data_IF_667601557413
#
_entry.id   IF_667601557413
#
_cell.length_a   1.000
_cell.length_b   1.000
_cell.length_c   1.000
_cell.angle_alpha   90.00
_cell.angle_beta   90.00
_cell.angle_gamma   90.00
#
_symmetry.space_group_name_H-M   'P 1'
#
loop_
_entity.id
_entity.type
_entity.pdbx_description
1 polymer ?
#
# COMPACT_ATOMS: atom_id res chain seq x y z
N UNK A 1 13.70 13.69 10.31
CA UNK A 1 11.95 13.67 10.60
C UNK A 1 11.36 13.16 11.71
N UNK A 2 10.93 13.47 13.01
CA UNK A 2 10.85 12.22 14.13
C UNK A 2 9.58 11.30 14.17
N UNK A 3 10.34 10.34 13.51
CA UNK A 3 9.74 9.08 13.94
C UNK A 3 9.93 7.78 14.80
N UNK A 4 10.76 8.45 16.08
CA UNK A 4 10.82 8.69 17.55
C UNK A 4 10.24 8.15 18.38
N UNK A 5 9.76 6.59 18.54
CA UNK A 5 9.00 6.37 20.10
C UNK A 5 7.52 5.68 19.78
N UNK A 6 6.61 6.12 18.91
CA UNK A 6 5.61 5.44 18.81
C UNK A 6 5.17 3.90 18.17
N UNK A 7 6.30 3.76 17.29
CA UNK A 7 6.71 2.87 16.20
C UNK A 7 6.64 1.46 16.89
N UNK A 8 7.56 1.40 17.95
CA UNK A 8 7.72 -0.11 18.47
C UNK A 8 7.44 -0.23 20.09
N UNK A 9 6.80 -1.27 20.15
CA UNK A 9 6.54 -1.82 22.00
C UNK A 9 8.11 -2.82 21.69
N UNK A 10 8.12 -2.53 23.12
CA UNK A 10 8.70 -4.00 24.03
C UNK A 10 8.32 -4.63 24.06
N UNK A 11 9.01 -5.92 23.65
CA UNK A 11 8.59 -7.27 24.17
C UNK A 11 9.35 -7.96 24.84
N UNK A 12 8.79 -8.16 26.28
CA UNK A 12 9.38 -8.44 27.22
C UNK A 12 9.22 -9.84 27.68
N UNK A 13 8.64 -10.42 26.79
CA UNK A 13 8.21 -12.34 26.63
C UNK A 13 9.50 -13.42 26.48
N UNK A 14 9.56 -13.94 27.25
CA UNK A 14 10.57 -15.08 27.17
C UNK A 14 11.03 -16.39 26.09
N UNK A 15 9.68 -16.06 25.04
CA UNK A 15 10.04 -16.95 23.82
C UNK A 15 9.70 -16.03 22.96
N UNK A 16 10.39 -16.68 21.61
CA UNK A 16 9.41 -15.81 20.47
C UNK A 16 8.68 -16.06 19.97
N UNK A 17 7.44 -15.38 19.96
CA UNK A 17 6.56 -15.20 19.19
C UNK A 17 6.37 -14.43 18.44
N UNK A 18 5.43 -14.99 17.40
CA UNK A 18 5.09 -14.19 15.83
C UNK A 18 6.32 -13.39 15.19
N UNK A 19 7.39 -13.70 15.44
CA UNK A 19 8.56 -13.39 14.82
C UNK A 19 9.39 -12.36 15.63
N UNK A 20 9.13 -12.28 16.69
CA UNK A 20 9.42 -10.87 17.66
C UNK A 20 10.43 -11.88 18.80
N UNK A 21 11.33 -11.55 18.94
CA UNK A 21 12.35 -12.08 19.56
C UNK A 21 12.58 -11.74 21.34
N UNK A 22 12.98 -12.62 22.35
CA UNK A 22 12.60 -11.94 23.57
C UNK A 22 13.67 -10.87 23.84
N UNK A 23 12.56 -9.69 24.83
CA UNK A 23 14.08 -8.29 24.91
C UNK A 23 14.20 -8.03 23.71
N UNK A 24 13.34 -8.13 22.62
CA UNK A 24 13.34 -7.23 21.35
C UNK A 24 12.37 -6.43 21.46
N UNK A 25 11.96 -5.35 19.96
CA UNK A 25 11.12 -4.35 20.14
C UNK A 25 10.65 -5.24 18.58
N UNK A 26 8.83 -4.51 19.02
CA UNK A 26 8.40 -5.13 17.88
C UNK A 26 7.63 -3.94 17.10
N UNK A 27 7.64 -3.88 15.61
CA UNK A 27 7.32 -2.84 14.76
C UNK A 27 5.56 -2.62 14.70
N UNK A 28 4.98 -1.49 15.68
CA UNK A 28 3.20 -1.47 15.29
C UNK A 28 3.00 -1.07 14.07
N UNK A 29 3.90 0.09 13.45
CA UNK A 29 3.40 0.40 12.51
C UNK A 29 4.85 0.63 11.90
N UNK A 30 5.15 0.10 10.09
CA UNK A 30 6.57 0.13 9.10
C UNK A 30 6.36 1.85 8.82
N UNK A 31 6.96 2.68 8.93
CA UNK A 31 6.28 3.98 7.89
C UNK A 31 7.36 3.92 6.73
N UNK A 32 7.82 2.62 6.41
CA UNK A 32 8.35 2.29 4.90
C UNK A 32 7.41 1.84 4.14
N UNK A 33 6.47 1.63 4.60
CA UNK A 33 5.36 1.38 3.90
C UNK A 33 4.48 2.30 3.71
N UNK A 34 4.78 3.24 4.37
CA UNK A 34 3.59 4.96 3.71
C UNK A 34 4.65 5.25 2.39
N UNK A 35 5.41 5.04 2.10
CA UNK A 35 6.25 6.20 1.30
C UNK A 35 5.82 4.81 -0.03
N UNK A 36 6.82 5.56 -1.56
CA UNK A 36 6.58 4.52 -2.76
C UNK A 36 6.84 3.16 -2.26
N UNK A 37 6.86 2.60 -1.23
CA UNK A 37 7.58 1.02 -1.26
C UNK A 37 6.05 0.02 -0.77
N UNK A 38 5.11 1.23 -0.35
CA UNK A 38 3.61 0.40 -0.17
C UNK A 38 2.37 0.52 -1.01
N UNK A 39 3.02 1.41 -2.32
CA UNK A 39 1.89 2.02 -3.02
C UNK A 39 1.12 1.00 -4.09
N UNK A 40 1.40 -0.05 -4.42
CA UNK A 40 1.11 -1.07 -5.04
C UNK A 40 0.24 -1.87 -4.12
N UNK A 41 0.83 -1.96 -2.93
CA UNK A 41 -0.32 -3.04 -2.02
C UNK A 41 -1.14 -1.71 -0.97
N UNK A 42 -0.91 -0.44 -1.06
CA UNK A 42 -2.24 0.29 -1.01
C UNK A 42 -3.52 0.32 -1.98
N UNK A 43 -3.35 0.16 -3.53
CA UNK A 43 -4.35 0.11 -4.24
C UNK A 43 -4.82 -1.06 -4.24
N UNK A 44 -4.18 -2.71 -3.88
CA UNK A 44 -4.62 -3.74 -3.96
C UNK A 44 -5.51 -3.69 -2.09
N UNK A 45 -4.82 -3.19 -1.10
CA UNK A 45 -5.73 -2.97 0.27
C UNK A 45 -7.08 -2.18 0.08
N UNK A 46 -7.17 -0.69 -0.69
CA UNK A 46 -8.04 -0.30 -0.89
C UNK A 46 -8.96 -0.51 -1.36
N UNK A 47 -8.99 -1.46 -3.09
CA UNK A 47 -10.25 -2.44 -3.41
C UNK A 47 -10.78 -3.56 -2.38
N UNK A 48 -9.56 -4.10 -1.76
CA UNK A 48 -10.45 -4.82 -1.00
C UNK A 48 -11.29 -4.67 0.55
N UNK A 49 -10.69 -3.36 0.34
CA UNK A 49 -11.09 -3.02 1.72
C UNK A 49 -12.60 -2.52 1.53
N UNK A 50 -13.02 -1.73 0.64
CA UNK A 50 -14.12 -0.84 -0.08
C UNK A 50 -14.79 -2.65 -0.42
N UNK A 51 -14.34 -3.68 -0.73
CA UNK A 51 -15.57 -4.37 -1.30
C UNK A 51 -15.59 -5.17 0.33
N UNK A 52 -15.29 -5.18 1.36
CA UNK A 52 -15.50 -5.88 2.09
C UNK A 52 -16.17 -4.92 3.19
N UNK A 53 -16.05 -3.62 3.31
CA UNK A 53 -16.95 -3.35 3.66
C UNK A 53 -17.98 -3.01 3.56
N UNK A 54 -18.09 -2.85 1.87
CA UNK A 54 -19.45 -2.85 1.00
C UNK A 54 -20.14 -4.13 1.91
N UNK A 55 -19.98 -5.46 1.55
CA UNK A 55 -20.03 -6.70 1.74
C UNK A 55 -20.87 -6.55 3.13
N UNK A 56 -20.15 -6.28 4.58
CA UNK A 56 -20.16 -6.01 5.96
C UNK A 56 -21.79 -5.30 5.92
N UNK A 57 -21.26 -4.40 5.30
CA UNK A 57 -22.62 -3.09 5.45
C UNK A 57 -24.15 -3.89 4.74
N UNK A 58 -23.67 -4.22 3.59
CA UNK A 58 -25.12 -5.20 2.55
C UNK A 58 -25.45 -6.63 3.63
N UNK A 59 -24.76 -6.46 4.05
CA UNK A 59 -25.37 -8.04 5.17
C UNK A 59 -25.95 -7.48 6.75
N UNK A 60 -25.85 -6.16 7.15
CA UNK A 60 -26.32 -5.59 8.05
C UNK A 60 -25.51 -5.91 9.05
N UNK A 61 -23.97 -5.94 8.85
CA UNK A 61 -23.35 -6.09 10.17
C UNK A 61 -22.68 -5.17 10.72
N UNK A 62 -23.93 -3.94 11.12
CA UNK A 62 -23.15 -2.95 11.24
C UNK A 62 -23.64 -2.41 12.86
N UNK A 63 -23.23 -1.85 13.58
CA UNK A 63 -23.97 -1.56 15.29
C UNK A 63 -24.75 -0.42 14.71
N UNK A 64 -26.22 -0.69 14.93
CA UNK A 64 -27.36 -0.23 14.83
C UNK A 64 -27.52 0.60 16.36
N UNK A 65 -27.92 2.22 15.67
CA UNK A 65 -28.21 3.13 16.92
C UNK A 65 -29.32 3.53 16.77
N UNK A 66 -29.82 3.89 18.08
CA UNK A 66 -31.70 4.42 17.35
C UNK A 66 -31.70 6.03 16.73
N UNK A 67 -32.99 6.45 16.19
CA UNK A 67 -33.10 7.56 15.56
C UNK A 67 -32.75 8.82 15.74
N UNK A 68 -32.94 8.81 17.46
CA UNK A 68 -32.07 9.69 18.12
C UNK A 68 -31.00 10.49 17.91
N UNK A 69 -30.14 9.71 17.21
CA UNK A 69 -28.54 9.65 17.67
C UNK A 69 -28.06 10.23 15.98
N UNK A 70 -27.87 11.14 16.42
CA UNK A 70 -27.10 12.56 15.23
C UNK A 70 -26.33 11.52 13.72
N UNK A 71 -26.73 12.06 12.46
CA UNK A 71 -26.34 11.09 11.27
C UNK A 71 -24.64 10.82 11.22
N UNK A 72 -23.70 11.72 12.28
CA UNK A 72 -22.46 11.74 11.83
C UNK A 72 -21.88 11.02 12.83
N UNK A 73 -22.75 10.69 13.79
CA UNK A 73 -22.34 9.64 15.12
C UNK A 73 -22.62 8.20 14.35
N UNK A 74 -23.93 7.97 13.68
CA UNK A 74 -24.36 7.07 12.93
C UNK A 74 -23.56 6.36 12.38
N UNK A 75 -22.92 7.20 11.25
CA UNK A 75 -21.67 6.86 10.44
C UNK A 75 -20.57 6.38 10.91
N UNK A 76 -20.01 6.92 11.95
CA UNK A 76 -18.58 6.00 12.32
C UNK A 76 -19.05 5.03 13.33
N UNK A 77 -19.84 4.75 13.73
CA UNK A 77 -20.57 3.16 14.51
C UNK A 77 -21.03 1.89 13.19
N UNK A 78 -21.27 2.56 12.17
CA UNK A 78 -21.48 1.82 10.86
C UNK A 78 -20.42 1.02 10.66
N UNK A 79 -19.24 1.81 10.24
CA UNK A 79 -18.12 1.50 10.01
C UNK A 79 -17.17 0.91 10.92
N UNK A 80 -17.45 0.93 12.46
CA UNK A 80 -16.32 0.26 13.52
C UNK A 80 -16.35 -1.58 13.58
N UNK A 81 -17.42 -2.13 13.08
CA UNK A 81 -17.26 -3.32 12.45
C UNK A 81 -16.07 -3.51 11.66
N UNK A 82 -16.53 -2.81 9.99
CA UNK A 82 -15.57 -3.40 9.29
C UNK A 82 -14.45 -2.72 9.50
N UNK A 83 -14.03 -1.91 10.38
CA UNK A 83 -12.96 -1.80 10.03
C UNK A 83 -11.78 -2.39 11.11
N UNK A 84 -12.81 -2.68 12.05
CA UNK A 84 -12.24 -4.03 12.99
C UNK A 84 -11.75 -4.78 12.26
N UNK A 85 -12.58 -5.75 11.23
CA UNK A 85 -12.41 -7.04 10.89
C UNK A 85 -11.41 -6.71 9.41
N UNK A 86 -10.95 -5.87 8.72
CA UNK A 86 -10.38 -5.48 7.81
C UNK A 86 -9.26 -5.78 8.65
N UNK A 87 -8.92 -4.55 9.92
CA UNK A 87 -7.79 -4.74 10.64
C UNK A 87 -7.24 -5.87 11.47
N UNK A 88 -8.02 -7.24 11.67
CA UNK A 88 -7.89 -8.18 12.11
C UNK A 88 -7.01 -8.89 10.96
N UNK A 89 -8.34 -9.08 10.10
CA UNK A 89 -8.05 -9.57 8.47
C UNK A 89 -6.05 -9.33 8.05
N UNK A 90 -6.13 -7.96 7.82
CA UNK A 90 -5.00 -7.53 7.36
C UNK A 90 -3.56 -7.95 8.33
N UNK A 91 -3.92 -7.61 9.62
CA UNK A 91 -2.81 -8.19 10.30
C UNK A 91 -2.43 -9.78 10.43
N UNK A 92 -3.28 -10.47 10.87
CA UNK A 92 -3.75 -11.78 10.61
C UNK A 92 -2.44 -12.39 9.52
N UNK A 93 -2.92 -11.96 7.89
CA UNK A 93 -2.15 -12.59 6.89
C UNK A 93 -0.74 -11.77 6.97
N UNK A 94 -0.36 -10.73 7.35
CA UNK A 94 0.36 -10.19 7.77
C UNK A 94 1.88 -11.26 8.63
N UNK A 95 1.04 -11.67 9.31
CA UNK A 95 1.77 -12.71 10.64
C UNK A 95 1.98 -14.13 9.99
N UNK A 96 1.18 -14.52 9.39
CA UNK A 96 0.85 -15.39 8.74
C UNK A 96 1.78 -15.65 7.04
N UNK A 97 2.00 -14.69 6.89
CA UNK A 97 3.15 -14.56 5.64
C UNK A 97 4.69 -14.40 6.56
N UNK A 98 4.53 -13.60 7.50
CA UNK A 98 6.11 -13.43 7.70
C UNK A 98 6.46 -14.65 8.75
N UNK A 99 5.75 -15.51 8.46
CA UNK A 99 5.94 -16.74 9.40
C UNK A 99 6.25 -17.66 8.66
N UNK A 100 6.18 -17.49 7.32
CA UNK A 100 6.48 -19.08 6.43
C UNK A 100 7.18 -18.67 5.33
N UNK A 101 7.41 -16.99 5.47
CA UNK A 101 7.92 -16.70 3.94
C UNK A 101 9.71 -15.95 4.66
N UNK A 102 9.37 -15.13 6.26
CA UNK A 102 10.10 -13.97 6.51
C UNK A 102 9.63 -12.46 6.09
N UNK A 103 8.91 -12.47 4.84
CA UNK A 103 8.73 -10.83 4.38
C UNK A 103 7.65 -10.90 5.31
N UNK A 104 7.78 -9.79 5.15
CA UNK A 104 6.00 -8.21 4.83
C UNK A 104 5.60 -8.71 3.64
N UNK A 105 3.35 -8.31 3.95
CA UNK A 105 3.27 -8.90 2.50
C UNK A 105 3.23 -7.23 1.05
N UNK A 106 3.74 -6.28 2.28
CA UNK A 106 3.87 -5.48 1.16
C UNK A 106 4.84 -5.54 0.14
N UNK A 107 6.50 -6.12 0.80
CA UNK A 107 7.43 -6.82 0.08
C UNK A 107 7.35 -7.72 -1.12
N UNK A 108 6.32 -8.52 -0.47
CA UNK A 108 6.21 -9.66 -1.68
C UNK A 108 4.98 -9.04 -2.75
N UNK A 109 4.13 -8.12 -2.24
CA UNK A 109 3.20 -7.21 -3.56
C UNK A 109 4.29 -6.47 -4.26
N UNK A 110 5.44 -5.72 -3.80
CA UNK A 110 6.47 -4.80 -4.25
C UNK A 110 7.70 -5.09 -5.29
N UNK A 111 7.60 -6.97 -4.89
CA UNK A 111 8.73 -7.97 -5.59
C UNK A 111 8.11 -8.33 -6.85
N UNK A 112 6.91 -8.80 -6.82
CA UNK A 112 5.58 -9.05 -7.66
C UNK A 112 6.02 -7.93 -8.85
N UNK A 113 5.69 -6.73 -8.62
CA UNK A 113 5.38 -5.91 -9.58
C UNK A 113 7.28 -5.17 -10.20
N UNK A 114 8.06 -5.40 -9.41
CA UNK A 114 9.47 -4.99 -10.04
C UNK A 114 9.46 -5.13 -11.30
N UNK A 115 9.56 -6.36 -11.77
CA UNK A 115 9.78 -6.70 -13.41
C UNK A 115 8.77 -5.53 -14.26
N UNK A 116 8.18 -5.14 -13.81
CA UNK A 116 7.46 -4.34 -14.74
C UNK A 116 8.04 -3.07 -14.47
N UNK A 117 8.20 -2.50 -13.18
CA UNK A 117 9.20 -1.18 -13.22
C UNK A 117 10.21 -1.11 -14.13
N UNK A 118 10.51 -2.15 -14.13
CA UNK A 118 12.45 -2.77 -14.96
C UNK A 118 11.91 -2.17 -16.07
N UNK A 119 10.91 -2.99 -16.86
CA UNK A 119 10.75 -2.87 -18.02
C UNK A 119 10.57 -1.70 -18.55
N UNK A 120 8.82 -1.17 -17.69
CA UNK A 120 8.81 0.39 -18.29
C UNK A 120 10.01 1.27 -18.19
N UNK A 121 11.33 1.49 -17.29
CA UNK A 121 12.02 2.54 -17.05
C UNK A 121 13.02 2.38 -18.24
N UNK A 122 12.63 1.42 -19.19
CA UNK A 122 13.80 1.41 -20.59
C UNK A 122 13.60 2.26 -21.56
N UNK A 123 14.44 2.29 -22.19
CA UNK A 123 14.18 3.40 -23.54
C UNK A 123 12.83 2.37 -24.13
N UNK A 124 13.09 1.42 -24.61
CA UNK A 124 12.05 0.63 -25.60
C UNK A 124 10.45 0.59 -24.56
N UNK A 125 10.56 0.86 -22.88
CA UNK A 125 9.24 0.30 -22.54
C UNK A 125 8.51 1.61 -22.23
N UNK A 126 9.60 3.19 -22.15
CA UNK A 126 8.94 4.46 -22.49
C UNK A 126 8.49 4.78 -23.32
N UNK A 127 9.28 4.27 -24.90
CA UNK A 127 8.93 4.99 -25.73
C UNK A 127 7.48 3.83 -26.47
N UNK A 128 7.59 2.62 -25.91
CA UNK A 128 6.57 1.38 -26.06
C UNK A 128 4.86 2.82 -25.81
N UNK A 129 5.38 2.96 -24.27
CA UNK A 129 3.97 3.62 -23.15
C UNK A 129 3.52 4.60 -24.16
N UNK A 130 4.60 5.44 -24.85
CA UNK A 130 4.34 6.73 -25.57
C UNK A 130 3.64 6.69 -26.84
N UNK A 131 4.24 5.58 -27.66
CA UNK A 131 3.52 4.81 -28.50
C UNK A 131 1.67 4.79 -28.12
N UNK A 132 1.58 3.75 -27.25
CA UNK A 132 0.13 3.48 -27.04
C UNK A 132 -0.78 5.05 -26.85
N UNK A 133 -0.19 5.68 -26.07
CA UNK A 133 -0.73 6.69 -25.66
C UNK A 133 -1.25 7.63 -26.51
N UNK A 134 -0.63 7.37 -27.70
CA UNK A 134 -0.40 8.31 -28.93
C UNK A 134 -2.07 7.39 -29.68
N UNK A 135 -2.13 6.12 -29.33
CA UNK A 135 -2.49 4.95 -30.30
C UNK A 135 -4.58 5.25 -29.58
N UNK A 136 -4.32 5.80 -28.16
CA UNK A 136 -5.35 6.07 -27.91
C UNK A 136 -6.02 7.19 -28.34
N UNK A 137 -5.39 8.09 -28.38
CA UNK A 137 -5.79 9.34 -29.21
C UNK A 137 -6.11 9.60 -30.47
N UNK A 138 -5.55 8.98 -30.94
CA UNK A 138 -5.83 8.51 -32.62
C UNK A 138 -7.65 7.89 -32.55
N UNK A 139 -7.55 7.09 -31.85
CA UNK A 139 -8.77 6.38 -31.03
C UNK A 139 -10.18 7.39 -30.63
N UNK A 140 -9.45 9.23 -30.47
CA UNK A 140 -10.53 9.99 -29.51
C UNK A 140 -10.71 9.23 -28.28
N UNK A 141 -9.57 8.85 -27.95
CA UNK A 141 -9.40 8.68 -26.19
C UNK A 141 -8.64 9.90 -25.75
N UNK A 142 -8.70 10.75 -24.58
CA UNK A 142 -8.05 10.61 -23.49
C UNK A 142 -6.26 10.33 -23.22
N UNK A 143 -5.57 9.85 -24.48
CA UNK A 143 -4.47 8.57 -23.93
C UNK A 143 -4.01 8.60 -22.90
N UNK A 144 -3.38 9.76 -22.43
CA UNK A 144 -2.67 10.56 -20.99
C UNK A 144 -3.34 10.55 -19.85
N UNK A 145 -4.67 10.30 -19.62
CA UNK A 145 -5.47 10.26 -18.42
C UNK A 145 -5.73 8.90 -18.40
N UNK A 146 -6.05 7.88 -19.43
CA UNK A 146 -6.16 6.58 -19.08
C UNK A 146 -4.57 5.68 -18.57
N UNK A 147 -3.38 6.56 -19.61
CA UNK A 147 -2.00 5.35 -18.67
C UNK A 147 -1.46 6.09 -18.03
N UNK A 148 -1.67 7.92 -17.32
CA UNK A 148 -1.02 8.00 -16.27
C UNK A 148 -1.82 7.19 -14.84
N UNK A 149 -2.98 6.99 -15.00
CA UNK A 149 -3.43 6.31 -13.49
C UNK A 149 -3.37 4.86 -13.66
N UNK A 150 -2.32 4.43 -14.74
CA UNK A 150 -1.91 3.29 -13.88
C UNK A 150 -0.19 3.43 -14.01
N UNK A 151 0.98 4.32 -14.48
CA UNK A 151 1.56 5.17 -14.62
C UNK A 151 2.18 5.36 -13.04
N UNK A 152 1.35 6.24 -12.70
CA UNK A 152 1.91 7.27 -11.25
C UNK A 152 2.11 6.28 -10.13
N UNK A 153 1.60 4.78 -10.07
CA UNK A 153 2.23 4.27 -8.85
C UNK A 153 3.76 4.03 -9.12
N UNK A 154 4.20 3.75 -10.33
CA UNK A 154 5.37 3.30 -11.04
C UNK A 154 5.73 4.73 -11.22
N UNK A 155 6.20 5.94 -12.05
CA UNK A 155 6.84 6.95 -11.52
C UNK A 155 7.24 7.44 -9.97
N UNK A 156 6.10 7.71 -9.70
CA UNK A 156 6.21 7.84 -7.84
C UNK A 156 7.44 6.52 -7.60
N UNK A 157 7.09 5.81 -7.58
CA UNK A 157 7.99 4.65 -6.62
C UNK A 157 9.19 5.10 -7.34
N UNK A 158 9.56 5.58 -8.62
CA UNK A 158 10.85 5.63 -9.46
C UNK A 158 11.38 6.95 -8.81
N UNK A 159 10.54 7.51 -9.00
CA UNK A 159 10.40 9.17 -8.15
C UNK A 159 11.23 9.29 -6.78
N UNK A 160 10.54 8.46 -5.82
CA UNK A 160 11.28 8.53 -4.66
C UNK A 160 12.03 7.19 -4.18
N UNK A 161 12.85 6.51 -5.09
CA UNK A 161 14.21 6.06 -5.65
C UNK A 161 15.28 7.07 -6.02
N UNK A 162 14.98 8.09 -7.04
CA UNK A 162 15.95 9.17 -7.00
C UNK A 162 15.99 10.10 -6.42
N UNK A 163 15.01 10.61 -5.82
CA UNK A 163 15.16 11.47 -4.17
C UNK A 163 15.76 11.28 -3.08
N UNK A 164 15.81 9.66 -3.01
CA UNK A 164 16.89 9.06 -1.71
C UNK A 164 18.48 8.82 -2.52
N UNK A 165 18.13 8.44 -4.10
CA UNK A 165 19.90 8.65 -4.40
C UNK A 165 20.35 9.77 -4.52
N UNK A 166 19.16 11.11 -4.89
CA UNK A 166 19.68 12.54 -4.59
C UNK A 166 20.33 12.44 -3.27
N UNK A 167 19.59 12.74 -2.15
CA UNK A 167 20.23 13.06 -0.76
C UNK A 167 20.96 12.37 -0.54
N UNK A 168 21.55 11.03 -1.01
CA UNK A 168 22.81 10.72 -0.34
C UNK A 168 24.27 10.97 -1.48
N UNK A 169 23.85 11.82 -2.73
CA UNK A 169 24.56 12.52 -3.40
C UNK A 169 25.22 11.33 -4.35
N UNK A 170 24.62 10.06 -4.87
CA UNK A 170 24.79 9.19 -5.67
C UNK A 170 23.96 9.37 -7.07
N UNK A 171 24.25 8.60 -8.04
CA UNK A 171 23.42 8.56 -9.52
C UNK A 171 22.36 8.35 -9.19
N UNK A 172 21.20 9.26 -9.90
CA UNK A 172 19.79 8.88 -10.21
C UNK A 172 19.44 7.32 -10.90
N UNK A 173 18.85 6.18 -10.23
CA UNK A 173 18.89 4.77 -10.92
C UNK A 173 18.17 5.48 -11.44
N UNK A 174 16.70 6.18 -11.83
CA UNK A 174 15.86 5.88 -12.49
C UNK A 174 15.44 6.99 -13.81
N UNK A 175 15.05 7.19 -14.98
CA UNK A 175 14.82 7.72 -16.06
C UNK A 175 13.25 7.71 -16.33
N UNK A 176 12.21 7.21 -16.20
CA UNK A 176 10.50 7.42 -15.91
C UNK A 176 10.67 7.70 -14.60
N UNK A 177 10.58 8.80 -14.31
CA UNK A 177 10.72 9.40 -12.91
C UNK A 177 10.34 10.65 -12.68
N UNK A 178 8.67 11.19 -12.31
CA UNK A 178 8.54 12.31 -12.21
C UNK A 178 8.37 13.20 -13.33
#
# INVERSE_FOLDING_TARGET
ILAGQSDWIPYGGDAAKWGVQPNSWFPVIDARYFSAQGVFTAIIAAIFSVEVYKFLVQRNMAIKLPESVPPAVLKSFEALIPVIVLSIVAQSVNIAIQSSVGSLFPEIIMNMFRPVLQISDTLVGTLTISFIVHILWFCGLHGTNVIVALLNPIILSNLDSNIRALSDNLPLPHILAG
#
